data_IF_469973531078
#
_entry.id   IF_469973531078
#
_cell.length_a   1.000
_cell.length_b   1.000
_cell.length_c   1.000
_cell.angle_alpha   90.00
_cell.angle_beta   90.00
_cell.angle_gamma   90.00
#
_symmetry.space_group_name_H-M   'P 1'
#
loop_
_entity.id
_entity.type
_entity.pdbx_description
1 polymer ?
#
# COMPACT_ATOMS: atom_id res chain seq x y z
N UNK A 1 -25.10 31.83 13.14
CA UNK A 1 -24.37 31.86 12.41
C UNK A 1 -25.24 30.69 11.69
N UNK A 2 -25.84 30.93 10.71
CA UNK A 2 -26.78 29.82 9.70
C UNK A 2 -25.04 28.62 8.77
N UNK A 3 -25.24 27.59 9.28
CA UNK A 3 -24.64 26.47 9.20
C UNK A 3 -25.07 25.96 8.08
N UNK A 4 -24.75 26.90 6.85
CA UNK A 4 -25.38 26.30 5.79
C UNK A 4 -24.40 25.51 5.32
N UNK A 5 -24.27 24.06 5.27
CA UNK A 5 -23.55 23.15 4.88
C UNK A 5 -23.07 23.57 2.99
N UNK A 6 -22.11 23.67 2.28
CA UNK A 6 -21.73 24.22 0.76
C UNK A 6 -22.50 22.76 0.38
N UNK A 7 -23.11 23.33 -0.15
CA UNK A 7 -24.01 22.11 -1.31
C UNK A 7 -22.59 22.08 -2.76
N UNK A 8 -21.69 21.49 -2.19
CA UNK A 8 -20.22 20.97 -3.15
C UNK A 8 -20.83 19.59 -3.54
N UNK A 9 -20.64 19.67 -5.36
CA UNK A 9 -21.09 18.14 -5.30
C UNK A 9 -20.20 17.31 -5.18
N UNK A 10 -20.48 16.02 -5.01
CA UNK A 10 -19.65 15.13 -4.62
C UNK A 10 -18.01 15.17 -5.21
N UNK A 11 -17.83 15.46 -6.36
CA UNK A 11 -16.71 15.14 -7.37
C UNK A 11 -15.93 16.40 -6.96
N UNK A 12 -16.58 17.46 -6.64
CA UNK A 12 -15.75 18.71 -6.24
C UNK A 12 -15.38 18.37 -4.68
N UNK A 13 -16.32 17.87 -3.75
CA UNK A 13 -15.98 17.31 -2.76
C UNK A 13 -14.85 16.36 -2.59
N UNK A 14 -14.56 15.29 -3.50
CA UNK A 14 -13.36 14.43 -3.37
C UNK A 14 -12.29 14.62 -3.80
N UNK A 15 -11.98 16.08 -4.86
CA UNK A 15 -10.79 16.51 -5.38
C UNK A 15 -10.28 17.30 -4.57
N UNK A 16 -11.41 18.16 -3.44
CA UNK A 16 -10.94 18.70 -2.47
C UNK A 16 -10.21 17.92 -1.11
N UNK A 17 -10.83 16.89 -1.12
CA UNK A 17 -9.99 15.99 0.21
C UNK A 17 -9.04 15.73 -0.40
N UNK A 18 -9.16 14.95 -1.56
CA UNK A 18 -7.99 13.96 -2.39
C UNK A 18 -6.65 15.17 -2.62
N UNK A 19 -6.33 16.84 -3.05
CA UNK A 19 -5.38 17.54 -2.39
C UNK A 19 -5.13 17.82 -1.53
N UNK A 20 -6.02 17.53 0.00
CA UNK A 20 -5.67 17.90 1.06
C UNK A 20 -4.80 16.57 2.04
N UNK A 21 -5.10 15.86 1.47
CA UNK A 21 -4.61 14.57 2.42
C UNK A 21 -2.88 14.45 1.97
N UNK A 22 -2.01 14.83 2.67
CA UNK A 22 -0.92 14.20 2.77
C UNK A 22 -0.36 13.27 3.09
N UNK A 23 0.16 12.19 2.30
CA UNK A 23 1.18 11.17 2.00
C UNK A 23 2.29 11.08 2.63
N UNK A 24 2.81 10.85 3.77
CA UNK A 24 3.90 10.80 4.38
C UNK A 24 4.46 9.56 3.86
N UNK A 25 6.24 9.48 3.99
CA UNK A 25 6.95 8.54 3.49
C UNK A 25 6.62 7.17 4.78
N UNK A 26 6.12 7.31 6.17
CA UNK A 26 5.83 6.65 7.13
C UNK A 26 4.49 5.99 6.85
N UNK A 27 3.45 6.53 6.52
CA UNK A 27 2.47 6.01 5.75
C UNK A 27 2.54 4.61 4.47
N UNK A 28 3.69 5.46 3.78
CA UNK A 28 3.92 4.06 2.40
C UNK A 28 4.43 3.40 3.01
N UNK A 29 5.57 3.21 4.10
CA UNK A 29 6.18 2.16 4.77
C UNK A 29 4.76 1.23 5.54
N UNK A 30 4.24 2.06 5.96
CA UNK A 30 3.03 0.96 6.99
C UNK A 30 1.90 0.42 6.06
N UNK A 31 1.91 0.51 4.86
CA UNK A 31 0.88 0.36 3.66
C UNK A 31 1.75 -1.07 3.08
N UNK A 32 2.70 -0.62 2.96
CA UNK A 32 3.80 -1.89 1.96
C UNK A 32 4.09 -3.12 3.33
N UNK A 33 4.34 -2.46 4.89
CA UNK A 33 3.94 -3.70 5.72
C UNK A 33 2.74 -4.52 5.77
N UNK A 34 1.38 -3.42 5.58
CA UNK A 34 0.06 -4.16 5.37
C UNK A 34 -0.15 -5.06 4.75
N UNK A 35 0.37 -4.93 3.44
CA UNK A 35 0.15 -5.75 2.41
C UNK A 35 1.29 -6.77 2.15
N UNK A 36 1.98 -6.72 2.83
CA UNK A 36 3.43 -8.11 2.98
C UNK A 36 2.89 -8.51 3.98
N UNK A 37 1.84 -8.76 5.16
CA UNK A 37 1.35 -9.50 6.13
C UNK A 37 0.00 -10.06 5.16
N UNK A 38 -0.98 -9.45 4.54
CA UNK A 38 -1.79 -9.70 3.78
C UNK A 38 -1.49 -11.25 2.89
N UNK A 39 0.02 -10.58 2.39
CA UNK A 39 0.38 -11.75 0.98
C UNK A 39 1.28 -13.30 2.11
N UNK A 40 1.36 -12.81 2.91
CA UNK A 40 2.36 -14.16 4.22
C UNK A 40 0.86 -15.08 4.23
N UNK A 41 -0.05 -13.91 4.92
CA UNK A 41 -0.86 -14.88 5.71
C UNK A 41 -1.98 -15.92 4.54
N UNK A 42 -2.33 -15.21 3.44
CA UNK A 42 -2.36 -15.81 2.27
C UNK A 42 -2.08 -17.35 1.83
N UNK A 43 -0.68 -17.19 1.60
CA UNK A 43 0.32 -17.99 1.35
C UNK A 43 0.70 -19.21 2.77
N UNK A 44 0.50 -18.65 3.66
CA UNK A 44 0.44 -19.58 4.69
C UNK A 44 -1.11 -20.14 5.16
N UNK A 45 -2.26 -20.05 4.82
CA UNK A 45 -3.72 -20.59 4.27
C UNK A 45 -3.90 -21.59 3.51
N UNK A 46 -2.70 -21.53 2.03
CA UNK A 46 -2.61 -22.54 1.25
C UNK A 46 -2.09 -23.52 1.69
N UNK A 47 -1.39 -23.80 2.91
CA UNK A 47 -1.03 -24.95 3.61
C UNK A 47 0.03 -25.94 3.06
N UNK A 48 0.59 -25.21 1.83
CA UNK A 48 1.46 -25.92 1.43
C UNK A 48 3.11 -25.44 2.39
N UNK A 49 3.10 -24.51 2.85
CA UNK A 49 4.15 -23.75 3.54
C UNK A 49 4.25 -23.23 5.03
N UNK A 50 5.01 -23.80 5.56
CA UNK A 50 5.51 -23.65 6.62
C UNK A 50 5.75 -21.88 7.11
N UNK A 51 5.23 -21.94 8.22
CA UNK A 51 5.36 -20.20 8.05
C UNK A 51 6.51 -19.71 8.98
N UNK A 52 7.83 -20.60 9.27
CA UNK A 52 8.74 -20.59 9.92
C UNK A 52 9.94 -20.20 8.06
N UNK A 53 9.34 -20.20 6.68
CA UNK A 53 10.06 -19.86 5.77
C UNK A 53 9.23 -19.05 5.23
N UNK A 54 8.58 -18.32 5.60
CA UNK A 54 7.93 -16.87 4.82
C UNK A 54 8.82 -15.83 5.76
N UNK A 55 9.72 -15.25 5.08
CA UNK A 55 9.63 -13.32 5.84
C UNK A 55 9.85 -12.56 4.94
N UNK A 56 9.31 -11.64 5.93
CA UNK A 56 9.20 -10.21 5.53
C UNK A 56 10.41 -9.01 5.70
N UNK A 57 10.56 -8.84 4.42
CA UNK A 57 12.18 -8.32 4.22
C UNK A 57 11.84 -6.65 4.09
N UNK A 58 12.06 -5.58 5.13
CA UNK A 58 11.55 -4.28 5.19
C UNK A 58 12.62 -4.06 3.71
N UNK A 59 12.24 -2.89 2.78
CA UNK A 59 13.18 -2.77 1.64
C UNK A 59 14.22 -1.53 1.99
N UNK A 60 14.47 -0.98 1.45
CA UNK A 60 15.85 -0.10 1.47
C UNK A 60 15.56 0.85 1.09
N UNK A 61 14.81 1.10 0.10
CA UNK A 61 14.43 2.41 -0.49
C UNK A 61 12.89 2.63 -0.83
N UNK A 62 11.63 3.04 -0.37
CA UNK A 62 10.40 3.56 -1.24
C UNK A 62 10.54 3.12 -2.23
N UNK A 63 11.28 3.50 -3.66
CA UNK A 63 11.23 3.16 -5.06
C UNK A 63 11.52 2.02 -4.96
N UNK A 64 10.99 1.13 -5.75
CA UNK A 64 11.16 -0.05 -6.65
C UNK A 64 12.35 0.35 -8.00
N UNK A 65 13.35 -0.41 -8.08
CA UNK A 65 14.02 -0.35 -9.30
C UNK A 65 13.09 -0.40 -10.37
N UNK A 66 13.45 0.42 -11.32
CA UNK A 66 12.81 0.95 -12.53
C UNK A 66 13.07 -0.73 -13.27
N UNK A 67 11.88 -1.22 -13.96
CA UNK A 67 12.10 -2.90 -14.65
C UNK A 67 10.89 -2.37 -16.19
N UNK A 68 11.89 -2.62 -17.23
CA UNK A 68 11.19 -1.92 -18.21
C UNK A 68 9.65 -2.78 -18.73
N UNK A 69 8.31 -2.49 -18.70
CA UNK A 69 7.55 -2.57 -18.62
C UNK A 69 6.76 -3.36 -17.80
N UNK A 70 7.09 -3.07 -16.47
CA UNK A 70 6.44 -3.42 -15.15
C UNK A 70 6.09 -2.22 -14.31
N UNK A 71 4.34 -1.96 -13.68
CA UNK A 71 4.36 -1.15 -13.05
C UNK A 71 5.06 -1.14 -11.81
N UNK A 72 5.55 0.04 -11.07
CA UNK A 72 6.25 0.23 -9.63
C UNK A 72 5.87 -0.68 -8.29
N UNK A 73 4.03 -0.57 -8.71
CA UNK A 73 3.31 -1.29 -7.64
C UNK A 73 3.29 -2.60 -7.39
N UNK A 74 4.81 -3.26 -7.46
CA UNK A 74 4.60 -5.03 -7.34
C UNK A 74 5.58 -5.73 -6.39
N UNK A 75 4.95 -6.77 -5.88
CA UNK A 75 5.82 -7.76 -5.02
C UNK A 75 6.52 -8.33 -5.73
N UNK A 76 8.14 -8.24 -5.18
CA UNK A 76 9.33 -8.95 -5.27
C UNK A 76 9.28 -9.92 -4.72
N UNK A 77 9.85 -11.64 -5.54
CA UNK A 77 9.93 -12.55 -5.13
C UNK A 77 11.34 -13.31 -4.54
N UNK A 78 11.87 -13.36 -3.93
CA UNK A 78 13.05 -14.07 -4.02
C UNK A 78 12.96 -15.36 -2.95
N UNK A 79 13.49 -16.60 -4.00
CA UNK A 79 13.58 -17.76 -3.63
C UNK A 79 15.27 -18.13 -3.02
N UNK A 80 15.38 -18.30 -1.91
CA UNK A 80 16.99 -18.96 -1.63
C UNK A 80 16.78 -20.48 -1.14
#
# INVERSE_FOLDING_TARGET
FLGIAKKIPAEEMEKLLLNSIEVTDSDLRQLAERRAQNVKELLLQSGNIEASRVFIVEPKTHSPEKKDKVKDSRVNFRLK
#
